data_IF_891746141379
#
_entry.id   IF_891746141379
#
_cell.length_a   1.000
_cell.length_b   1.000
_cell.length_c   1.000
_cell.angle_alpha   90.00
_cell.angle_beta   90.00
_cell.angle_gamma   90.00
#
_symmetry.space_group_name_H-M   'P 1'
#
loop_
_entity.id
_entity.type
_entity.pdbx_description
1 polymer ?
#
# COMPACT_ATOMS: atom_id res chain seq x y z
N UNK A 1 20.97 -7.97 -45.98
CA UNK A 1 21.87 -7.61 -44.98
C UNK A 1 21.36 -6.22 -44.41
N UNK A 2 20.68 -5.81 -45.51
CA UNK A 2 19.75 -3.85 -45.09
C UNK A 2 18.77 -3.96 -44.00
N UNK A 3 18.11 -5.09 -44.41
CA UNK A 3 16.77 -5.06 -43.82
C UNK A 3 16.71 -5.39 -41.67
N UNK A 4 17.57 -5.79 -41.87
CA UNK A 4 17.69 -6.42 -40.31
C UNK A 4 17.99 -5.67 -39.33
N UNK A 5 18.63 -4.58 -39.59
CA UNK A 5 19.25 -3.37 -39.05
C UNK A 5 17.94 -1.98 -38.56
N UNK A 6 17.27 -2.30 -39.39
CA UNK A 6 16.28 -1.30 -39.18
C UNK A 6 14.96 -1.81 -38.51
N UNK A 7 14.81 -3.50 -38.44
CA UNK A 7 13.99 -3.82 -37.28
C UNK A 7 14.45 -4.04 -35.98
N UNK A 8 15.51 -4.06 -35.77
CA UNK A 8 16.46 -3.81 -35.01
C UNK A 8 16.14 -2.62 -33.92
N UNK A 9 16.50 -1.21 -35.10
CA UNK A 9 16.19 -0.19 -34.55
C UNK A 9 14.47 0.12 -33.86
N UNK A 10 13.79 0.10 -34.51
CA UNK A 10 12.32 0.22 -34.30
C UNK A 10 12.17 -1.03 -32.63
N UNK A 11 12.45 -2.50 -32.58
CA UNK A 11 12.42 -2.41 -31.29
C UNK A 11 12.62 -1.96 -30.16
N UNK A 12 14.18 -1.35 -30.77
CA UNK A 12 14.80 -0.67 -29.07
C UNK A 12 14.11 0.86 -29.08
N UNK A 13 13.13 0.80 -30.05
CA UNK A 13 12.94 2.87 -29.70
C UNK A 13 11.33 2.47 -29.00
N UNK A 14 10.53 1.27 -29.10
CA UNK A 14 9.21 0.46 -28.50
C UNK A 14 9.68 0.31 -27.45
N UNK A 15 11.06 -0.52 -26.71
CA UNK A 15 11.52 -0.65 -25.55
C UNK A 15 11.64 0.28 -24.67
N UNK A 16 12.31 1.75 -25.61
CA UNK A 16 12.89 2.74 -24.50
C UNK A 16 11.27 3.22 -24.13
N UNK A 17 10.17 3.78 -24.82
CA UNK A 17 8.84 4.49 -24.88
C UNK A 17 8.16 3.76 -23.79
N UNK A 18 8.95 2.09 -23.92
CA UNK A 18 7.70 1.34 -23.12
C UNK A 18 8.23 1.99 -21.31
N UNK A 19 9.93 1.70 -21.06
CA UNK A 19 10.30 2.50 -19.85
C UNK A 19 10.06 3.51 -19.55
N UNK A 20 9.64 4.75 -20.26
CA UNK A 20 9.59 6.30 -19.86
C UNK A 20 8.07 6.57 -19.62
N UNK A 21 7.55 6.00 -20.11
CA UNK A 21 5.84 5.80 -19.64
C UNK A 21 5.92 5.22 -18.08
N UNK A 22 6.73 4.23 -18.35
CA UNK A 22 6.17 3.33 -16.80
C UNK A 22 7.25 4.27 -15.56
N UNK A 23 8.12 4.66 -15.85
CA UNK A 23 8.85 6.05 -14.83
C UNK A 23 7.84 7.09 -14.94
N UNK A 24 7.40 7.62 -16.14
CA UNK A 24 6.29 8.59 -15.41
C UNK A 24 5.29 8.52 -14.87
N UNK A 25 4.51 7.35 -14.40
CA UNK A 25 3.65 6.74 -13.70
C UNK A 25 3.84 6.86 -12.78
N UNK A 26 5.00 5.84 -12.49
CA UNK A 26 5.97 5.83 -11.02
C UNK A 26 5.94 6.93 -9.94
N UNK A 27 6.90 8.02 -11.13
CA UNK A 27 6.85 9.25 -10.81
C UNK A 27 5.69 10.28 -10.53
N UNK A 28 4.45 9.82 -10.82
CA UNK A 28 3.21 9.91 -10.77
C UNK A 28 2.98 9.98 -9.31
N UNK A 29 2.77 8.71 -9.46
CA UNK A 29 2.56 7.76 -7.75
C UNK A 29 3.79 8.31 -6.52
N UNK A 30 5.29 8.79 -6.87
CA UNK A 30 5.85 8.99 -5.71
C UNK A 30 5.14 10.48 -6.07
N UNK A 31 4.77 11.28 -6.39
CA UNK A 31 4.10 12.75 -5.85
C UNK A 31 3.39 12.65 -5.32
N UNK A 32 2.09 12.30 -5.94
CA UNK A 32 0.74 11.77 -4.91
C UNK A 32 1.01 11.30 -3.28
N UNK A 33 2.53 10.70 -3.27
CA UNK A 33 2.52 10.14 -2.25
C UNK A 33 3.45 10.70 -1.28
N UNK A 34 4.23 11.38 -1.33
CA UNK A 34 5.39 12.73 -0.76
C UNK A 34 4.67 14.17 -1.20
N UNK A 35 4.99 14.96 -1.56
CA UNK A 35 4.24 16.18 -1.80
C UNK A 35 3.24 16.31 -1.43
N UNK A 36 2.36 15.84 -2.75
CA UNK A 36 0.73 15.95 -2.44
C UNK A 36 0.41 15.50 -0.97
N UNK A 37 0.43 14.43 -0.64
CA UNK A 37 -0.10 13.96 0.98
C UNK A 37 0.50 14.65 1.93
N UNK A 38 1.95 14.72 1.97
CA UNK A 38 2.38 15.99 2.81
C UNK A 38 1.63 17.37 2.78
N UNK A 39 1.72 17.73 1.86
CA UNK A 39 0.47 19.16 1.28
C UNK A 39 -0.42 19.09 2.13
N UNK A 40 -1.73 18.09 1.82
CA UNK A 40 -2.68 17.94 2.37
C UNK A 40 -2.32 17.98 4.09
N UNK A 41 -1.68 17.48 4.35
CA UNK A 41 -1.68 17.75 6.11
C UNK A 41 -1.23 18.82 6.26
N UNK A 42 -0.19 19.36 5.70
CA UNK A 42 0.30 21.03 6.11
C UNK A 42 -1.03 21.80 5.70
N UNK A 43 -1.39 22.31 4.76
CA UNK A 43 -2.41 23.24 4.26
C UNK A 43 -3.82 22.73 4.66
N UNK A 44 -3.82 22.09 5.51
CA UNK A 44 -5.79 21.22 5.81
C UNK A 44 -6.05 20.40 4.98
N UNK A 45 -7.35 19.91 5.45
CA UNK A 45 -7.88 18.48 5.17
C UNK A 45 -9.10 19.14 4.29
N UNK A 46 -9.18 19.24 2.92
CA UNK A 46 -10.37 19.93 2.23
C UNK A 46 -10.91 18.52 1.91
N UNK A 47 -12.25 18.15 1.98
CA UNK A 47 -13.23 17.10 1.78
C UNK A 47 -12.85 15.95 -0.05
N UNK A 48 -12.90 17.30 -0.63
CA UNK A 48 -12.10 16.60 -2.10
C UNK A 48 -10.74 16.08 -2.27
N UNK A 49 -10.13 16.79 -1.27
CA UNK A 49 -8.47 15.84 -1.74
C UNK A 49 -8.11 14.87 -1.17
N UNK A 50 -8.97 13.90 -0.01
CA UNK A 50 -8.22 13.06 0.34
C UNK A 50 -8.94 12.32 -1.28
N UNK A 51 -10.09 12.05 -1.47
CA UNK A 51 -10.75 11.37 -2.80
C UNK A 51 -9.74 11.59 -3.66
N UNK A 52 -9.63 12.61 -4.35
CA UNK A 52 -9.02 12.89 -5.79
C UNK A 52 -7.19 12.47 -5.29
N UNK A 53 -6.27 12.11 -4.18
CA UNK A 53 -5.52 11.40 -4.13
C UNK A 53 -5.61 9.74 -3.71
N UNK A 54 -6.83 9.14 -3.19
CA UNK A 54 -6.93 7.84 -3.70
C UNK A 54 -7.47 7.64 -4.88
N UNK A 55 -8.21 8.29 -5.73
CA UNK A 55 -8.36 7.78 -6.76
C UNK A 55 -7.28 7.85 -7.65
N UNK A 56 -6.70 9.18 -7.89
CA UNK A 56 -5.35 9.14 -8.28
C UNK A 56 -4.09 7.93 -8.18
N UNK A 57 -4.12 7.49 -6.74
CA UNK A 57 -3.05 6.59 -5.84
C UNK A 57 -3.33 5.12 -7.10
N UNK A 58 -5.01 5.50 -6.67
CA UNK A 58 -5.51 3.85 -7.21
C UNK A 58 -5.73 3.57 -8.73
N UNK A 59 -5.79 4.59 -9.75
CA UNK A 59 -5.85 5.10 -10.85
C UNK A 59 -4.36 4.40 -11.06
N UNK A 60 -3.35 5.24 -11.17
CA UNK A 60 -1.99 5.15 -11.44
C UNK A 60 -1.83 3.97 -11.14
N UNK A 61 -2.14 3.25 -10.28
CA UNK A 61 -1.45 1.81 -9.77
C UNK A 61 -2.12 0.94 -10.61
N UNK A 62 -3.33 1.08 -11.07
CA UNK A 62 -4.31 -0.12 -12.19
C UNK A 62 -3.11 0.12 -13.50
N UNK A 63 -2.90 1.01 -13.84
CA UNK A 63 -2.14 1.79 -15.61
C UNK A 63 -0.83 1.00 -15.30
N UNK A 64 -0.15 1.04 -14.18
CA UNK A 64 1.42 0.54 -14.29
C UNK A 64 0.77 -1.43 -14.25
N UNK A 65 0.02 -1.49 -14.08
CA UNK A 65 -0.16 -2.93 -13.31
C UNK A 65 -0.59 -3.73 -15.01
N UNK A 66 -1.49 -2.66 -15.61
CA UNK A 66 -1.81 -3.01 -17.26
C UNK A 66 -0.78 -2.43 -18.19
N UNK A 67 0.36 -2.02 -17.84
CA UNK A 67 1.34 -1.22 -18.55
C UNK A 67 2.53 -2.70 -18.79
N UNK A 68 2.73 -2.93 -17.23
CA UNK A 68 3.36 -4.02 -16.68
C UNK A 68 3.08 -5.47 -16.83
N UNK A 69 1.85 -5.50 -17.24
CA UNK A 69 1.46 -6.87 -16.79
C UNK A 69 2.29 -8.08 -17.64
N UNK A 70 2.79 -7.88 -18.57
CA UNK A 70 4.19 -9.19 -18.78
C UNK A 70 5.33 -9.35 -18.20
N UNK A 71 5.16 -8.54 -17.16
CA UNK A 71 6.57 -8.65 -16.42
C UNK A 71 6.24 -8.09 -15.07
N UNK A 72 4.94 -8.34 -14.49
CA UNK A 72 4.85 -8.19 -12.58
C UNK A 72 5.62 -9.25 -12.15
N UNK A 73 5.86 -10.02 -12.71
CA UNK A 73 6.95 -10.97 -11.43
C UNK A 73 7.93 -10.20 -11.45
N UNK A 74 8.64 -9.19 -12.27
CA UNK A 74 9.95 -9.00 -12.01
C UNK A 74 9.65 -7.48 -10.96
N UNK A 75 8.39 -7.30 -10.88
CA UNK A 75 8.13 -6.09 -9.80
C UNK A 75 7.76 -6.92 -8.56
N UNK A 76 7.81 -8.44 -8.09
CA UNK A 76 7.10 -8.78 -6.74
C UNK A 76 5.58 -8.97 -7.26
N UNK A 77 4.78 -8.84 -8.35
CA UNK A 77 3.43 -8.85 -8.08
C UNK A 77 3.04 -9.75 -8.31
N UNK A 78 2.57 -10.76 -8.25
CA UNK A 78 1.91 -12.15 -8.18
C UNK A 78 0.62 -11.84 -8.45
N UNK A 79 -0.03 -12.89 -8.85
CA UNK A 79 -1.64 -13.36 -8.99
C UNK A 79 -2.59 -12.64 -8.21
N UNK A 80 -1.79 -13.32 -6.51
CA UNK A 80 -2.38 -13.09 -5.35
C UNK A 80 -2.46 -11.53 -5.13
N UNK A 81 -1.57 -10.65 -5.05
CA UNK A 81 -1.06 -9.14 -5.08
C UNK A 81 -2.08 -8.62 -5.89
N UNK A 82 -2.23 -8.88 -7.17
CA UNK A 82 -3.74 -7.98 -8.34
C UNK A 82 -4.75 -8.48 -7.79
N UNK A 83 -5.09 -9.47 -7.25
CA UNK A 83 -6.60 -9.98 -6.69
C UNK A 83 -6.82 -8.97 -5.38
N UNK A 84 -5.53 -8.88 -4.86
CA UNK A 84 -5.79 -8.07 -2.88
C UNK A 84 -5.88 -6.53 -3.95
N UNK A 85 -5.41 -6.19 -4.66
CA UNK A 85 -5.80 -4.60 -5.33
C UNK A 85 -6.83 -4.66 -6.01
N UNK A 86 -7.46 -5.38 -6.73
CA UNK A 86 -9.03 -5.32 -7.69
C UNK A 86 -9.97 -5.31 -6.52
N UNK A 87 -9.91 -6.24 -5.20
CA UNK A 87 -10.77 -6.20 -4.53
C UNK A 87 -10.90 -5.52 -3.12
N UNK A 88 -9.89 -5.44 -2.68
CA UNK A 88 -10.08 -4.98 -1.40
C UNK A 88 -9.91 -3.08 -1.14
N UNK A 89 -9.69 -2.55 -2.72
CA UNK A 89 -9.82 -1.69 -2.87
C UNK A 89 -11.16 -0.80 -2.66
N UNK A 90 -11.86 -1.76 -3.62
CA UNK A 90 -13.66 -1.29 -3.64
C UNK A 90 -14.32 -1.84 -2.40
N UNK A 91 -13.44 -2.66 -1.84
CA UNK A 91 -14.28 -3.13 -0.47
C UNK A 91 -13.82 -2.43 0.60
N UNK A 92 -12.97 -1.39 0.25
CA UNK A 92 -12.70 -0.22 1.85
C UNK A 92 -13.93 0.38 1.57
N UNK A 93 -14.45 1.19 0.28
CA UNK A 93 -15.54 1.92 -0.18
C UNK A 93 -16.55 1.11 0.64
N UNK A 94 -16.81 0.61 0.47
CA UNK A 94 -18.48 -0.23 1.59
C UNK A 94 -17.89 -0.49 3.26
N UNK A 95 -16.66 -0.49 3.50
CA UNK A 95 -16.34 -0.47 4.69
C UNK A 95 -16.78 1.02 5.54
N UNK A 96 -16.37 2.01 4.84
CA UNK A 96 -16.39 3.38 5.31
C UNK A 96 -18.21 3.77 4.84
N UNK A 97 -18.77 3.05 4.49
CA UNK A 97 -20.84 3.64 4.68
C UNK A 97 -20.94 3.01 6.12
N UNK A 98 -20.28 2.01 6.64
CA UNK A 98 -20.60 1.37 7.69
C UNK A 98 -19.80 1.71 8.70
N UNK A 99 -19.05 3.10 8.72
CA UNK A 99 -18.46 3.78 10.10
C UNK A 99 -19.44 5.20 10.56
N UNK A 100 -20.41 5.18 9.79
CA UNK A 100 -21.67 6.37 10.69
C UNK A 100 -21.36 7.93 9.81
N UNK A 101 -20.07 8.16 9.30
CA UNK A 101 -19.67 9.46 9.36
C UNK A 101 -19.79 9.46 7.75
N UNK A 102 -20.25 10.62 7.21
CA UNK A 102 -20.17 11.06 5.76
C UNK A 102 -18.66 11.01 4.98
N UNK A 103 -17.98 10.25 5.28
CA UNK A 103 -17.27 9.74 4.09
C UNK A 103 -16.94 10.35 2.31
N UNK A 104 -16.72 10.99 1.77
CA UNK A 104 -16.84 11.31 0.60
C UNK A 104 -16.42 10.08 -0.34
N UNK A 105 -15.63 9.14 -0.40
CA UNK A 105 -15.09 7.82 -0.31
C UNK A 105 -15.98 6.77 -0.22
N UNK A 106 -17.48 6.41 0.83
CA UNK A 106 -17.76 5.76 1.20
C UNK A 106 -19.42 5.33 0.08
N UNK A 107 -19.34 4.41 -0.54
CA UNK A 107 -20.39 3.85 -0.92
C UNK A 107 -21.43 4.42 -1.17
N UNK A 108 -22.50 4.57 -1.82
CA UNK A 108 -22.40 4.77 -3.18
C UNK A 108 -21.71 6.60 -3.74
N UNK A 109 -20.72 6.99 -3.33
CA UNK A 109 -20.67 8.21 -3.85
C UNK A 109 -20.16 8.46 -4.46
N UNK A 110 -20.24 9.32 -5.61
CA UNK A 110 -19.54 9.32 -7.05
C UNK A 110 -18.12 9.20 -7.41
N UNK A 111 -16.78 9.34 -6.05
CA UNK A 111 -16.21 9.13 -6.19
C UNK A 111 -15.32 7.48 -5.58
N UNK A 112 -16.30 7.09 -4.89
CA UNK A 112 -16.43 5.43 -4.93
C UNK A 112 -16.78 4.89 -5.86
N UNK A 113 -17.60 4.99 -6.97
CA UNK A 113 -18.38 5.00 -7.96
C UNK A 113 -16.75 4.55 -8.95
N UNK A 114 -16.14 6.06 -8.99
CA UNK A 114 -15.08 5.64 -9.79
C UNK A 114 -13.95 4.88 -9.28
N UNK A 115 -13.77 4.41 -7.94
CA UNK A 115 -12.93 3.40 -7.65
C UNK A 115 -13.40 1.90 -8.03
N UNK A 116 -14.76 1.55 -8.16
CA UNK A 116 -15.12 0.52 -9.02
C UNK A 116 -15.43 0.73 -10.18
N UNK A 117 -14.89 1.65 -10.95
CA UNK A 117 -14.70 1.76 -12.37
C UNK A 117 -13.33 1.19 -12.28
N UNK A 118 -12.42 1.94 -11.79
CA UNK A 118 -11.23 1.25 -12.04
C UNK A 118 -10.97 -0.15 -11.85
N UNK A 119 -11.57 -0.64 -10.82
CA UNK A 119 -10.91 -2.48 -10.68
C UNK A 119 -11.69 -2.88 -11.51
N UNK A 120 -13.15 -2.76 -12.34
CA UNK A 120 -13.55 -3.24 -12.88
C UNK A 120 -12.77 -3.20 -14.06
N UNK A 121 -12.52 -2.35 -14.91
CA UNK A 121 -11.91 -1.77 -16.02
C UNK A 121 -10.44 -2.62 -16.01
N UNK A 122 -9.37 -3.02 -14.97
CA UNK A 122 -8.04 -3.54 -14.43
C UNK A 122 -8.96 -4.75 -14.54
N UNK A 123 -9.93 -5.63 -13.93
CA UNK A 123 -10.15 -6.92 -14.04
C UNK A 123 -10.35 -7.15 -15.40
N UNK A 124 -11.56 -6.57 -16.17
CA UNK A 124 -11.88 -7.19 -17.35
C UNK A 124 -10.69 -6.76 -18.18
N UNK A 125 -9.82 -6.49 -18.48
CA UNK A 125 -8.71 -6.26 -19.03
C UNK A 125 -7.38 -7.14 -18.56
N UNK A 126 -7.16 -7.53 -17.48
CA UNK A 126 -6.50 -8.75 -16.96
C UNK A 126 -7.32 -9.92 -17.89
N UNK A 127 -8.55 -10.23 -17.66
CA UNK A 127 -9.20 -11.22 -17.90
C UNK A 127 -9.00 -11.64 -19.13
N UNK A 128 -9.28 -10.49 -20.04
CA UNK A 128 -9.33 -10.44 -22.02
C UNK A 128 -7.73 -10.92 -21.99
N UNK A 129 -6.84 -10.22 -21.86
CA UNK A 129 -5.14 -10.37 -21.79
C UNK A 129 -5.13 -11.64 -21.32
N UNK A 130 -5.20 -12.27 -20.89
CA UNK A 130 -4.58 -12.87 -19.87
C UNK A 130 -3.14 -13.16 -19.84
N UNK A 131 -2.46 -12.49 -18.95
CA UNK A 131 -0.77 -12.11 -19.18
C UNK A 131 -0.89 -12.95 -17.94
N UNK A 132 0.82 -13.39 -18.45
CA UNK A 132 1.84 -14.43 -17.84
C UNK A 132 2.01 -14.24 -16.59
N UNK A 133 0.76 -13.80 -15.60
CA UNK A 133 0.65 -14.02 -13.67
C UNK A 133 1.49 -15.06 -13.40
N UNK A 134 2.58 -14.85 -12.35
CA UNK A 134 3.22 -15.91 -10.94
C UNK A 134 1.80 -15.94 -10.46
N UNK A 135 1.38 -17.42 -10.86
CA UNK A 135 -0.05 -18.30 -10.11
C UNK A 135 0.67 -18.27 -8.53
N UNK A 136 -0.40 -18.19 -7.66
CA UNK A 136 -0.47 -18.28 -6.58
C UNK A 136 -0.25 -19.77 -5.98
N UNK A 137 0.65 -19.96 -5.34
CA UNK A 137 0.91 -21.43 -4.66
C UNK A 137 1.19 -21.56 -3.54
N UNK A 138 1.08 -22.85 -2.82
CA UNK A 138 1.06 -23.02 -1.39
C UNK A 138 2.09 -22.17 -0.67
N UNK A 139 3.11 -22.24 -1.32
CA UNK A 139 4.55 -21.08 -1.18
C UNK A 139 3.90 -19.52 -0.82
N UNK A 140 3.29 -19.25 -1.83
CA UNK A 140 2.50 -17.66 -1.64
C UNK A 140 2.05 -17.41 -0.44
N UNK A 141 1.01 -18.58 -0.72
CA UNK A 141 -0.17 -18.17 0.79
C UNK A 141 0.62 -18.50 2.26
N UNK A 142 1.36 -19.20 2.33
CA UNK A 142 2.59 -19.81 3.66
C UNK A 142 3.01 -18.17 4.02
N UNK A 143 3.71 -17.43 2.79
CA UNK A 143 4.44 -16.42 3.09
C UNK A 143 3.23 -15.36 3.12
N UNK A 144 1.82 -15.19 2.58
CA UNK A 144 1.25 -14.52 3.31
C UNK A 144 0.58 -14.40 4.52
N UNK A 145 0.23 -15.83 4.45
CA UNK A 145 0.20 -15.94 6.11
C UNK A 145 1.61 -15.66 7.25
N UNK A 146 2.68 -15.88 6.63
CA UNK A 146 3.78 -15.00 8.01
C UNK A 146 4.07 -13.88 7.27
N UNK A 147 3.42 -12.99 6.30
CA UNK A 147 2.85 -11.52 6.95
C UNK A 147 2.12 -11.32 7.71
N UNK A 148 0.80 -11.80 8.26
CA UNK A 148 -0.47 -11.64 8.61
C UNK A 148 0.89 -11.80 10.26
N UNK A 149 1.12 -12.82 10.80
CA UNK A 149 1.70 -12.95 11.94
C UNK A 149 3.15 -12.19 12.29
N UNK A 150 3.89 -11.71 11.53
CA UNK A 150 4.99 -10.84 11.79
C UNK A 150 4.20 -9.54 11.94
N UNK A 151 3.13 -9.05 11.22
CA UNK A 151 2.26 -7.91 11.42
C UNK A 151 2.01 -7.96 12.72
N UNK A 152 1.06 -9.07 13.10
CA UNK A 152 1.21 -8.97 14.45
C UNK A 152 1.90 -8.76 15.94
N UNK A 153 2.86 -9.40 15.46
CA UNK A 153 3.93 -9.25 16.70
C UNK A 153 4.40 -7.80 16.11
N UNK A 154 4.65 -7.50 15.38
CA UNK A 154 4.76 -5.72 15.16
C UNK A 154 3.99 -4.28 15.69
N UNK A 155 2.83 -5.66 15.55
CA UNK A 155 1.52 -4.33 16.44
C UNK A 155 1.88 -4.64 18.09
N UNK A 156 2.17 -5.41 18.28
CA UNK A 156 2.16 -5.71 19.50
C UNK A 156 3.55 -5.04 20.51
N UNK A 157 4.89 -4.95 19.57
CA UNK A 157 5.73 -4.35 20.10
C UNK A 157 5.88 -2.72 19.77
N UNK A 158 5.03 -2.54 18.76
CA UNK A 158 4.93 -1.14 18.30
C UNK A 158 3.80 -0.06 19.11
N UNK A 159 3.15 -1.27 19.81
CA UNK A 159 1.51 -0.40 20.50
C UNK A 159 2.34 0.24 21.86
N UNK A 160 3.44 -0.19 22.69
CA UNK A 160 3.83 0.36 23.88
C UNK A 160 4.36 1.90 23.52
N UNK A 161 5.07 2.37 22.23
CA UNK A 161 5.53 3.78 21.86
C UNK A 161 4.07 4.30 21.22
N UNK A 162 3.44 3.92 20.38
CA UNK A 162 2.27 4.01 20.37
C UNK A 162 1.34 4.79 21.22
N UNK A 163 1.16 4.21 22.59
CA UNK A 163 0.80 4.64 23.87
C UNK A 163 0.60 5.42 24.32
N UNK A 164 1.98 6.00 24.03
CA UNK A 164 2.42 7.30 25.09
C UNK A 164 1.75 8.56 24.50
N UNK A 165 1.53 8.49 22.95
CA UNK A 165 1.07 9.27 21.83
C UNK A 165 -0.27 9.71 21.27
N UNK A 166 -1.18 8.94 22.13
CA UNK A 166 -2.64 8.43 22.05
C UNK A 166 -2.75 9.16 23.46
N UNK A 167 -4.14 10.13 23.57
CA UNK A 167 -4.96 10.81 24.90
C UNK A 167 -5.02 9.29 25.21
N UNK A 168 -5.37 9.45 26.79
CA UNK A 168 -6.33 8.64 27.13
C UNK A 168 -8.15 8.98 26.53
N UNK A 169 -8.36 8.37 26.30
CA UNK A 169 -9.66 8.30 25.80
C UNK A 169 -10.95 8.28 26.94
N UNK A 170 -11.61 9.21 27.05
CA UNK A 170 -12.36 10.05 28.27
C UNK A 170 -13.77 9.31 28.26
N UNK A 171 -14.16 8.34 27.24
CA UNK A 171 -14.80 7.32 27.37
C UNK A 171 -14.81 6.10 28.63
N UNK A 172 -13.95 6.15 28.88
CA UNK A 172 -13.70 4.77 30.00
C UNK A 172 -13.55 3.65 29.82
N UNK A 173 -13.36 2.47 30.79
CA UNK A 173 -12.92 1.11 30.42
C UNK A 173 -13.90 0.49 29.84
N UNK A 174 -14.84 0.46 30.35
CA UNK A 174 -16.06 -0.51 29.40
C UNK A 174 -16.27 -0.04 27.58
N UNK A 175 -16.35 1.00 27.49
CA UNK A 175 -15.92 1.35 26.06
C UNK A 175 -15.06 0.75 25.03
N UNK A 176 -13.52 0.86 25.85
CA UNK A 176 -12.84 0.25 25.18
C UNK A 176 -12.91 -0.81 24.86
N UNK A 177 -13.57 -1.64 25.86
CA UNK A 177 -13.70 -3.32 26.04
C UNK A 177 -14.54 -4.03 25.06
N UNK A 178 -16.04 -3.65 24.52
CA UNK A 178 -16.65 -3.28 23.50
C UNK A 178 -16.28 -3.34 21.90
N UNK A 179 -15.41 -1.82 21.61
CA UNK A 179 -14.70 -1.86 20.69
C UNK A 179 -13.66 -2.68 20.37
N UNK A 180 -13.43 -3.85 20.74
CA UNK A 180 -11.91 -4.47 20.35
C UNK A 180 -11.73 -5.78 19.21
N UNK A 181 -13.27 -6.19 19.51
CA UNK A 181 -13.14 -7.61 18.57
C UNK A 181 -13.71 -7.96 17.30
N UNK A 182 -15.35 -6.77 17.51
CA UNK A 182 -15.72 -6.90 16.24
C UNK A 182 -14.88 -5.85 14.69
N UNK A 183 -14.50 -4.70 15.41
CA UNK A 183 -13.62 -3.80 14.74
C UNK A 183 -12.26 -4.76 14.06
N UNK A 184 -11.65 -5.40 14.83
CA UNK A 184 -10.07 -5.87 14.41
C UNK A 184 -10.44 -6.65 12.83
N UNK A 185 -11.60 -7.28 12.60
CA UNK A 185 -11.61 -8.22 11.32
C UNK A 185 -11.81 -6.90 10.20
N UNK A 186 -12.70 -5.89 10.01
CA UNK A 186 -12.80 -4.88 9.86
C UNK A 186 -11.90 -4.08 9.52
N UNK A 187 -11.25 -3.59 10.05
CA UNK A 187 -10.29 -2.74 9.99
C UNK A 187 -8.86 -3.05 9.17
N UNK A 188 -8.94 -4.57 10.05
CA UNK A 188 -7.79 -5.45 9.09
C UNK A 188 -8.33 -5.51 7.27
N UNK A 189 -9.38 -5.84 6.60
CA UNK A 189 -10.16 -5.93 5.57
C UNK A 189 -9.78 -4.28 5.34
N UNK A 190 -9.93 -3.08 5.65
CA UNK A 190 -10.07 -1.82 5.76
C UNK A 190 -8.77 -1.43 5.00
N UNK A 191 -7.86 -1.42 6.18
CA UNK A 191 -6.11 -1.27 5.69
C UNK A 191 -5.65 -1.92 4.73
N UNK A 192 -6.23 -2.98 4.08
CA UNK A 192 -5.81 -3.41 3.63
C UNK A 192 -6.33 -3.02 1.89
N UNK A 193 -7.29 -2.51 2.19
CA UNK A 193 -7.62 -1.54 0.82
C UNK A 193 -6.86 -0.43 0.80
N UNK A 194 -7.23 0.25 1.71
CA UNK A 194 -6.39 1.92 2.07
C UNK A 194 -5.35 1.42 2.08
N UNK A 195 -3.85 1.37 3.08
CA UNK A 195 -2.83 1.52 3.15
C UNK A 195 -1.82 0.88 2.05
N UNK A 196 -2.52 -0.71 2.52
CA UNK A 196 -1.60 -2.04 2.02
C UNK A 196 -1.62 -1.63 0.06
N UNK A 197 -3.08 -1.21 -0.46
CA UNK A 197 -3.18 -1.23 -1.86
C UNK A 197 -2.49 -0.19 -2.47
N UNK A 198 -2.70 1.51 -1.59
CA UNK A 198 -2.09 2.53 -1.51
C UNK A 198 -0.88 2.75 -1.86
N UNK A 199 0.20 1.65 -0.98
CA UNK A 199 1.19 1.79 -0.47
C UNK A 199 2.56 0.97 -1.13
N UNK A 200 2.16 -0.13 -1.17
CA UNK A 200 3.14 -1.50 -1.34
C UNK A 200 3.21 -1.70 -3.05
N UNK A 201 2.30 -1.56 -3.69
CA UNK A 201 2.47 -2.32 -5.38
C UNK A 201 3.48 -0.65 -5.45
N UNK A 202 3.45 0.22 -4.95
CA UNK A 202 4.61 1.99 -5.12
C UNK A 202 5.55 1.62 -4.98
N UNK A 203 6.23 1.17 -3.42
CA UNK A 203 7.11 1.10 -2.92
C UNK A 203 7.57 -0.83 -3.17
N UNK A 204 7.17 -1.55 -2.97
CA UNK A 204 7.36 -2.63 -2.60
C UNK A 204 7.78 -3.74 -4.21
N UNK A 205 6.94 -2.89 -4.76
CA UNK A 205 6.49 -3.55 -6.19
C UNK A 205 7.31 -2.34 -7.32
N UNK A 206 6.55 -1.59 -7.61
CA UNK A 206 7.07 -1.00 -9.42
C UNK A 206 8.28 0.10 -8.51
N UNK A 207 8.79 0.75 -7.83
CA UNK A 207 9.84 1.41 -7.70
C UNK A 207 11.11 0.32 -7.34
N UNK A 208 10.96 -0.66 -6.49
CA UNK A 208 11.78 -1.78 -6.35
C UNK A 208 12.59 -2.70 -7.59
N UNK A 209 11.48 -2.81 -8.84
CA UNK A 209 11.72 -3.37 -9.82
C UNK A 209 12.46 -2.23 -10.72
N UNK A 210 11.85 -1.51 -10.95
CA UNK A 210 12.77 -0.40 -11.39
C UNK A 210 13.79 0.40 -11.40
N UNK A 211 13.97 0.29 -10.01
CA UNK A 211 15.70 0.67 -9.18
C UNK A 211 16.48 -0.89 -9.50
N UNK A 212 16.25 -2.02 -9.58
CA UNK A 212 16.94 -3.10 -9.84
C UNK A 212 17.07 -2.94 -11.43
N UNK A 213 16.26 -2.67 -11.99
CA UNK A 213 16.76 -2.44 -13.82
C UNK A 213 17.25 -1.44 -14.07
N UNK A 214 17.46 0.10 -13.34
CA UNK A 214 18.36 0.30 -13.22
C UNK A 214 19.83 0.00 -12.30
N UNK A 215 20.15 -1.34 -12.23
CA UNK A 215 21.25 -1.98 -11.83
C UNK A 215 21.59 -1.62 -10.16
N UNK A 216 20.20 -1.58 -9.61
CA UNK A 216 20.49 -1.16 -8.07
C UNK A 216 20.12 -2.49 -7.36
N UNK A 217 21.37 -2.19 -6.66
CA UNK A 217 21.96 -3.62 -5.24
C UNK A 217 20.26 -3.98 -4.48
N UNK A 218 19.75 -5.09 -4.47
CA UNK A 218 18.90 -5.05 -3.57
C UNK A 218 18.79 -4.41 -2.03
N UNK A 219 19.84 -4.43 -1.27
CA UNK A 219 20.04 -4.12 -0.05
C UNK A 219 20.02 -2.29 0.25
N UNK A 220 20.19 -1.73 -1.10
CA UNK A 220 20.22 -0.12 -1.52
C UNK A 220 19.01 -0.07 -1.76
N UNK A 221 18.60 -0.86 -2.71
CA UNK A 221 16.71 -0.76 -3.13
C UNK A 221 16.28 -0.76 -1.59
N UNK A 222 16.50 -1.60 -0.77
CA UNK A 222 15.75 -1.77 0.56
C UNK A 222 15.84 -0.27 1.89
N UNK A 223 17.05 -0.29 1.37
CA UNK A 223 17.61 0.99 2.62
C UNK A 223 16.80 2.33 2.04
N UNK A 224 16.54 2.28 1.06
CA UNK A 224 16.51 3.91 -0.07
C UNK A 224 14.82 4.00 0.21
N UNK A 225 14.59 2.76 0.25
CA UNK A 225 12.94 3.02 0.42
C UNK A 225 12.39 2.69 1.68
N UNK A 226 13.05 2.57 2.81
CA UNK A 226 12.64 2.66 3.89
C UNK A 226 12.91 4.21 4.36
N UNK A 227 13.98 4.79 3.90
CA UNK A 227 14.28 6.10 4.04
C UNK A 227 13.03 6.81 3.04
N UNK A 228 12.72 6.50 2.05
CA UNK A 228 11.54 7.43 1.08
C UNK A 228 10.03 7.18 1.79
N UNK A 229 9.77 6.13 2.67
CA UNK A 229 8.48 5.39 3.27
C UNK A 229 8.75 6.68 4.75
N UNK A 230 9.90 6.64 4.96
CA UNK A 230 9.67 7.65 6.27
C UNK A 230 9.71 9.02 6.12
N UNK A 231 9.90 9.44 4.78
CA UNK A 231 9.70 10.50 4.73
C UNK A 231 8.64 10.88 4.22
N UNK A 232 7.65 9.67 3.83
CA UNK A 232 6.30 9.97 3.43
C UNK A 232 5.56 10.05 4.21
N UNK A 233 6.05 10.30 5.37
CA UNK A 233 5.22 9.87 6.76
C UNK A 233 6.07 11.71 7.27
N UNK A 234 6.53 12.25 7.13
CA UNK A 234 7.11 13.51 7.50
C UNK A 234 6.09 14.51 8.35
N UNK A 235 4.88 14.43 8.06
CA UNK A 235 3.43 15.43 8.87
C UNK A 235 3.47 14.62 10.40
N UNK A 236 4.43 13.67 10.62
CA UNK A 236 4.31 12.83 11.66
C UNK A 236 5.30 13.33 12.74
N UNK A 237 6.27 14.13 12.34
CA UNK A 237 7.55 14.86 13.14
C UNK A 237 6.96 15.42 14.22
N UNK A 238 6.29 16.42 14.04
CA UNK A 238 5.69 16.86 15.31
C UNK A 238 4.59 16.78 16.47
N UNK A 239 3.38 15.68 15.70
CA UNK A 239 2.51 15.27 16.28
C UNK A 239 2.85 14.27 16.52
N UNK A 240 3.44 13.03 16.21
CA UNK A 240 3.48 11.44 16.77
C UNK A 240 5.35 11.40 16.17
N UNK A 241 5.96 12.15 17.10
CA UNK A 241 7.53 11.97 16.96
C UNK A 241 7.78 10.49 17.06
N UNK A 242 7.24 9.45 18.04
CA UNK A 242 7.69 8.52 18.12
C UNK A 242 7.50 7.48 17.02
N UNK A 243 6.13 7.60 16.25
CA UNK A 243 6.15 6.93 15.37
C UNK A 243 6.45 7.35 13.72
N UNK A 244 7.11 8.62 14.13
CA UNK A 244 7.77 9.45 12.91
C UNK A 244 9.47 8.80 13.19
N UNK A 245 10.07 8.87 14.39
CA UNK A 245 11.46 8.05 14.22
C UNK A 245 11.87 6.82 14.45
N UNK A 246 10.71 6.16 14.98
CA UNK A 246 10.75 4.66 15.61
C UNK A 246 10.09 3.74 14.63
N UNK A 247 8.81 3.60 14.75
CA UNK A 247 7.69 2.89 14.02
C UNK A 247 7.88 2.91 12.41
N UNK A 248 7.68 3.82 11.97
CA UNK A 248 7.52 4.33 10.60
C UNK A 248 9.39 3.25 9.94
N UNK A 249 10.24 3.96 10.36
CA UNK A 249 11.08 3.48 9.89
C UNK A 249 12.01 2.10 9.88
N UNK A 250 11.35 1.03 11.44
CA UNK A 250 11.50 0.02 11.64
C UNK A 250 10.68 -0.65 10.93
N UNK A 251 9.57 -0.16 10.68
CA UNK A 251 8.29 -0.95 10.28
C UNK A 251 8.55 -0.96 8.41
N UNK A 252 9.15 0.14 7.80
CA UNK A 252 9.56 0.35 6.66
C UNK A 252 10.47 -0.58 6.16
N UNK A 253 11.38 -1.11 7.25
CA UNK A 253 12.64 -2.29 6.86
C UNK A 253 12.23 -3.08 6.85
N UNK A 254 10.97 -3.52 7.78
CA UNK A 254 10.46 -4.81 8.19
C UNK A 254 10.07 -5.58 6.72
N UNK A 255 8.88 -4.60 6.27
CA UNK A 255 7.76 -4.49 5.34
C UNK A 255 8.67 -4.54 4.04
N UNK A 256 9.86 -4.23 3.86
CA UNK A 256 11.06 -4.17 2.54
C UNK A 256 11.47 -5.67 2.36
N UNK A 257 12.09 -6.30 3.63
CA UNK A 257 12.50 -7.42 4.30
C UNK A 257 11.61 -8.67 3.44
N UNK A 258 10.18 -8.76 3.80
CA UNK A 258 9.54 -9.40 3.99
C UNK A 258 8.64 -9.45 2.53
N UNK A 259 8.81 -8.24 1.76
CA UNK A 259 8.66 -8.48 0.30
C UNK A 259 10.00 -9.14 -0.85
N UNK A 260 11.11 -8.53 -0.35
CA UNK A 260 12.64 -9.36 -0.76
C UNK A 260 12.66 -10.70 -0.25
N UNK A 261 12.61 -11.41 0.48
CA UNK A 261 12.80 -12.67 0.92
C UNK A 261 11.70 -13.29 0.29
N UNK A 262 9.89 -13.35 0.35
CA UNK A 262 9.02 -13.93 -0.27
C UNK A 262 8.66 -13.59 -1.81
N UNK A 263 9.53 -12.71 -2.66
CA UNK A 263 9.42 -11.74 -3.64
C UNK A 263 7.92 -12.09 -4.27
N UNK A 264 7.21 -11.56 -3.17
CA UNK A 264 5.41 -10.96 -3.36
C UNK A 264 5.14 -10.13 -2.42
N UNK A 265 4.96 -8.99 -3.20
CA UNK A 265 4.00 -8.23 -2.15
C UNK A 265 2.85 -8.53 -1.42
N UNK A 266 2.69 -9.94 -1.51
CA UNK A 266 1.08 -9.94 -0.59
C UNK A 266 1.48 -9.98 0.43
N UNK A 267 2.61 -10.47 0.76
CA UNK A 267 3.28 -10.74 2.17
C UNK A 267 3.12 -9.17 3.18
N UNK A 268 4.25 -8.49 2.07
CA UNK A 268 4.26 -7.14 2.66
C UNK A 268 3.13 -6.10 3.04
N UNK A 269 1.88 -6.61 1.98
CA UNK A 269 0.73 -6.54 2.00
C UNK A 269 0.01 -6.44 3.54
N UNK A 270 -0.20 -8.08 3.59
CA UNK A 270 -0.70 -8.40 4.96
C UNK A 270 0.18 -8.09 6.47
N UNK A 271 1.37 -8.06 6.10
CA UNK A 271 2.32 -7.35 7.31
C UNK A 271 1.32 -6.27 7.42
N UNK A 272 1.51 -5.15 6.38
CA UNK A 272 1.01 -3.65 6.66
C UNK A 272 -0.29 -3.43 6.82
N UNK A 273 -1.24 -4.38 6.71
CA UNK A 273 -2.68 -4.46 7.19
C UNK A 273 -2.99 -4.82 8.34
N UNK A 274 -2.21 -5.67 9.31
CA UNK A 274 -1.99 -6.64 10.25
C UNK A 274 -1.21 -5.35 11.32
N UNK A 275 -0.40 -4.58 11.08
CA UNK A 275 0.64 -3.99 12.09
C UNK A 275 -0.49 -2.66 11.76
N UNK A 276 -1.05 -2.01 10.62
CA UNK A 276 -1.90 -0.49 11.23
C UNK A 276 -3.50 -1.07 11.70
N UNK A 277 -4.41 -2.16 11.67
CA UNK A 277 -5.44 -2.68 12.50
C UNK A 277 -5.02 -2.97 13.88
N UNK A 278 -3.88 -3.80 14.43
CA UNK A 278 -3.78 -4.19 15.49
C UNK A 278 -2.47 -3.43 16.17
N UNK A 279 -2.28 -1.98 15.86
CA UNK A 279 -1.16 -1.08 16.47
C UNK A 279 -1.91 -0.32 17.46
N UNK A 280 -2.77 0.47 16.69
CA UNK A 280 -3.58 1.28 17.15
C UNK A 280 -4.66 0.51 18.49
N UNK A 281 -5.78 -0.29 18.21
CA UNK A 281 -6.15 -1.20 18.98
C UNK A 281 -5.54 -1.56 20.26
N UNK A 282 -4.07 -2.23 19.96
CA UNK A 282 -3.31 -2.57 21.22
C UNK A 282 -2.69 -1.19 22.03
N UNK A 283 -2.60 -0.27 21.42
CA UNK A 283 -1.70 1.11 22.23
C UNK A 283 -2.88 1.21 23.25
N UNK A 284 -4.49 1.63 22.12
CA UNK A 284 -5.52 2.43 23.17
C UNK A 284 -5.79 1.56 24.50
N UNK A 285 -5.51 0.39 24.23
CA UNK A 285 -5.75 -0.69 25.30
C UNK A 285 -4.55 -0.60 26.48
N UNK A 286 -3.45 -0.07 26.04
CA UNK A 286 -2.37 -0.08 27.12
C UNK A 286 -2.21 1.80 27.44
N UNK A 287 -2.78 2.31 26.52
CA UNK A 287 -3.06 3.66 27.42
C UNK A 287 -4.31 4.06 27.89
N UNK A 288 -4.95 2.74 28.59
CA UNK A 288 -6.45 3.43 29.23
C UNK A 288 -6.34 2.15 30.32
N UNK A 289 -5.41 1.06 30.32
CA UNK A 289 -5.38 -0.23 31.40
C UNK A 289 -4.50 0.50 32.01
N UNK A 290 -3.46 0.53 31.08
CA UNK A 290 -1.71 0.43 32.20
C UNK A 290 -1.14 2.00 31.84
N UNK A 291 -1.66 2.70 31.82
CA UNK A 291 -1.24 4.15 32.02
C UNK A 291 -1.99 5.17 32.95
#
# INVERSE_FOLDING_TARGET
>A
MGNDKKAIGTLASFYAWRRHLGVILLLGLLFLRLPFAAGIRFLGERDWVYPVFEIGTYALTAALIWWERERLADFHIGQLSVWIIIIFKPLETIILRFEGRAFPLAFPSVPSLIIWMIAITLAAFLWKTRPNLKKANFATYLWFAVGLEVGILMAILFAIPESFQIDPSPLGKTWVSFLLVVPIARDLVYQMGYAAVSEEPLFRGFLWGYLRKMGWKDVWIWLFQALLFTLAHVYYINRFPLSFWFIVPIGALVLGLLAWRSRTIATSMAAHSAVNAFTRMIANMIAVYLR
#
